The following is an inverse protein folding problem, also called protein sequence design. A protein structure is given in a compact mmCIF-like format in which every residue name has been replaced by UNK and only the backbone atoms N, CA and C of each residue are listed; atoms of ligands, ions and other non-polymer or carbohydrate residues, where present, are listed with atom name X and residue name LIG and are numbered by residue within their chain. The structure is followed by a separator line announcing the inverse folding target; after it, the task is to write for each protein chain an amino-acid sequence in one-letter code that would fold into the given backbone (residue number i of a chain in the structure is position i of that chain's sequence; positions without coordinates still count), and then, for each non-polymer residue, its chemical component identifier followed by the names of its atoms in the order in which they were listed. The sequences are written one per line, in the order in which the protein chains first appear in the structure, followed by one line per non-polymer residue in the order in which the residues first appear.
data_IF_915180433649
#
_entry.id   IF_915180433649
#
_cell.length_a   1.000
_cell.length_b   1.000
_cell.length_c   1.000
_cell.angle_alpha   90.00
_cell.angle_beta   90.00
_cell.angle_gamma   90.00
#
_symmetry.space_group_name_H-M   'P 1'
#
loop_
_entity.id
_entity.type
_entity.pdbx_description
1 polymer ?
#
# COMPACT_ATOMS: atom_id res chain seq x y z
N UNK A 1 5.47 -78.26 11.52
CA UNK A 1 4.28 -77.42 12.79
C UNK A 1 5.27 -76.22 12.81
N UNK A 2 6.74 -76.67 13.77
CA UNK A 2 7.10 -75.40 14.16
C UNK A 2 7.20 -74.14 13.01
N UNK A 3 7.55 -74.31 11.68
CA UNK A 3 8.23 -73.94 10.14
C UNK A 3 7.06 -73.05 10.25
N UNK A 4 5.87 -73.82 10.16
CA UNK A 4 4.54 -72.93 9.83
C UNK A 4 3.98 -72.32 10.67
N UNK A 5 4.20 -72.52 12.31
CA UNK A 5 4.02 -71.35 13.20
C UNK A 5 4.93 -69.58 12.69
N UNK A 6 6.33 -70.21 12.66
CA UNK A 6 7.36 -68.98 12.49
C UNK A 6 6.61 -68.26 11.40
N UNK A 7 6.34 -68.90 10.23
CA UNK A 7 5.99 -68.11 8.95
C UNK A 7 4.56 -67.47 9.19
N UNK A 8 3.73 -67.77 10.01
CA UNK A 8 2.39 -66.92 10.62
C UNK A 8 2.70 -65.87 11.90
N UNK A 9 3.57 -66.14 12.44
CA UNK A 9 4.15 -65.31 13.28
C UNK A 9 5.04 -63.91 12.36
N UNK A 10 5.82 -64.32 11.41
CA UNK A 10 6.30 -63.33 10.69
C UNK A 10 5.21 -62.14 10.01
N UNK A 11 4.50 -63.12 9.08
CA UNK A 11 3.51 -62.40 8.54
C UNK A 11 2.78 -61.59 9.37
N UNK A 12 1.94 -61.73 10.77
CA UNK A 12 1.64 -61.16 11.70
C UNK A 12 2.37 -59.81 12.26
N UNK A 13 3.75 -60.06 12.23
CA UNK A 13 4.93 -58.68 13.01
C UNK A 13 4.93 -57.58 11.95
N UNK A 14 5.16 -58.04 10.32
CA UNK A 14 4.66 -57.26 9.30
C UNK A 14 3.87 -56.22 9.09
N UNK A 15 2.57 -57.20 9.49
CA UNK A 15 0.94 -56.43 9.55
C UNK A 15 1.09 -55.00 10.44
N UNK A 16 1.49 -55.96 11.71
CA UNK A 16 1.51 -55.15 12.67
C UNK A 16 2.80 -53.90 12.87
N UNK A 17 3.35 -53.72 12.15
CA UNK A 17 4.53 -52.73 11.54
C UNK A 17 4.06 -51.63 10.40
N UNK A 18 3.54 -52.39 9.68
CA UNK A 18 2.69 -51.55 8.74
C UNK A 18 1.96 -50.60 9.41
N UNK A 19 1.23 -51.43 10.02
CA UNK A 19 -0.11 -50.79 11.07
C UNK A 19 -0.10 -49.67 11.77
N UNK A 20 1.32 -49.58 12.46
CA UNK A 20 1.78 -48.82 13.47
C UNK A 20 2.15 -47.68 12.94
N UNK A 21 3.03 -47.88 11.50
CA UNK A 21 3.76 -46.52 10.91
C UNK A 21 2.41 -46.12 9.78
N UNK A 22 1.17 -46.70 9.18
CA UNK A 22 -0.16 -45.58 8.87
C UNK A 22 -0.64 -44.50 9.53
N UNK A 23 -1.07 -45.37 11.07
CA UNK A 23 -0.97 -45.09 12.63
C UNK A 23 -0.31 -43.57 12.38
N UNK A 24 0.95 -43.25 12.65
CA UNK A 24 1.83 -42.78 12.55
C UNK A 24 1.97 -41.58 11.63
N UNK A 25 1.84 -41.79 10.68
CA UNK A 25 1.95 -41.03 9.00
C UNK A 25 0.64 -40.32 9.57
N UNK A 26 -0.51 -41.21 9.83
CA UNK A 26 -2.01 -39.74 10.05
C UNK A 26 -1.63 -38.86 11.29
N UNK A 27 -1.04 -39.23 12.38
CA UNK A 27 -0.89 -38.43 13.58
C UNK A 27 0.21 -37.32 12.98
N UNK A 28 1.30 -37.49 12.28
CA UNK A 28 2.35 -36.56 11.88
C UNK A 28 1.44 -35.76 10.55
N UNK A 29 0.41 -36.36 9.99
CA UNK A 29 -0.45 -35.24 9.03
C UNK A 29 -1.30 -34.03 9.86
N UNK A 30 -1.68 -35.21 10.83
CA UNK A 30 -2.66 -34.10 11.51
C UNK A 30 -1.71 -33.31 12.19
N UNK A 31 -1.02 -33.34 12.67
CA UNK A 31 -0.31 -32.70 13.79
C UNK A 31 0.37 -31.62 12.45
N UNK A 32 1.11 -31.76 11.53
CA UNK A 32 1.49 -31.00 10.74
C UNK A 32 0.56 -29.69 10.28
N UNK A 33 -0.58 -30.35 9.28
CA UNK A 33 -2.01 -29.46 8.92
C UNK A 33 -2.53 -28.56 10.18
N UNK A 34 -1.89 -28.99 11.68
CA UNK A 34 -2.61 -28.20 12.95
C UNK A 34 -1.70 -27.08 12.87
N UNK A 35 0.53 -27.36 12.82
CA UNK A 35 1.32 -26.76 12.52
C UNK A 35 0.96 -25.54 11.37
N UNK A 36 0.49 -25.84 10.18
CA UNK A 36 0.46 -25.15 9.17
C UNK A 36 -1.00 -23.73 9.62
N UNK A 37 -1.89 -24.62 10.12
CA UNK A 37 -3.03 -23.67 10.21
C UNK A 37 -2.67 -22.55 11.35
N UNK A 38 -1.67 -22.98 12.57
CA UNK A 38 -1.60 -22.21 13.53
C UNK A 38 -0.61 -20.99 12.69
N UNK A 39 0.38 -21.47 12.08
CA UNK A 39 1.30 -20.75 11.05
C UNK A 39 0.27 -19.44 10.66
N UNK A 40 -0.52 -19.98 9.93
CA UNK A 40 -1.50 -19.10 8.93
C UNK A 40 -2.11 -18.18 10.01
N UNK A 41 -2.80 -18.56 10.90
CA UNK A 41 -3.40 -17.48 11.95
C UNK A 41 -2.20 -16.75 12.46
N UNK A 42 -0.91 -16.95 12.74
CA UNK A 42 -0.38 -16.12 13.22
C UNK A 42 0.18 -14.83 12.35
N UNK A 43 0.69 -15.42 11.00
CA UNK A 43 0.45 -14.83 9.74
C UNK A 43 -0.62 -13.59 9.95
N UNK A 44 -1.76 -13.92 9.89
CA UNK A 44 -2.62 -12.89 9.86
C UNK A 44 -2.46 -11.61 10.78
N UNK A 45 -2.56 -12.41 12.01
CA UNK A 45 -2.54 -11.39 13.20
C UNK A 45 -1.12 -10.65 13.01
N UNK A 46 0.23 -10.96 12.64
CA UNK A 46 0.87 -10.03 12.41
C UNK A 46 1.23 -8.93 11.42
N UNK A 47 0.77 -9.74 10.24
CA UNK A 47 0.17 -8.59 9.01
C UNK A 47 -1.19 -7.78 9.21
N UNK A 48 -1.67 -7.94 10.32
CA UNK A 48 -2.87 -6.93 10.48
C UNK A 48 -2.23 -6.18 11.82
N UNK A 49 -1.66 -6.33 12.35
CA UNK A 49 -0.67 -5.85 13.50
C UNK A 49 0.21 -4.55 12.95
N UNK A 50 0.75 -5.11 12.04
CA UNK A 50 1.60 -4.14 11.42
C UNK A 50 1.03 -3.20 10.55
N UNK A 51 -0.37 -3.53 10.23
CA UNK A 51 -1.66 -2.37 9.92
C UNK A 51 -1.72 -1.36 10.53
N UNK A 52 -1.90 -1.98 11.79
CA UNK A 52 -2.70 -1.21 12.94
C UNK A 52 -1.40 -0.47 13.72
N UNK A 53 -0.46 -0.96 13.53
CA UNK A 53 0.75 0.35 14.02
C UNK A 53 1.23 1.49 13.25
N UNK A 54 0.45 1.48 12.19
CA UNK A 54 0.57 2.61 10.90
C UNK A 54 -0.39 2.98 10.70
N UNK A 55 -1.61 2.75 11.29
CA UNK A 55 -2.86 3.78 10.94
C UNK A 55 -2.75 5.10 11.66
N UNK A 56 -1.72 5.31 12.74
CA UNK A 56 -1.49 6.84 13.38
C UNK A 56 -0.90 7.73 12.45
N UNK A 57 -0.31 7.45 10.86
CA UNK A 57 0.21 7.95 9.57
C UNK A 57 -1.04 8.64 8.64
N UNK A 58 -1.81 8.23 9.04
CA UNK A 58 -3.40 8.43 7.86
C UNK A 58 -4.27 8.87 9.06
N UNK A 59 -5.54 9.34 8.28
CA UNK A 59 -7.16 9.59 8.90
C UNK A 59 -8.06 8.00 8.55
N UNK A 60 -7.82 7.38 9.42
CA UNK A 60 -8.56 6.35 9.81
C UNK A 60 -9.81 6.81 10.49
N UNK A 61 -10.93 5.97 9.95
CA UNK A 61 -12.25 6.01 10.88
C UNK A 61 -12.11 4.87 11.46
N UNK A 62 -13.43 5.33 12.87
CA UNK A 62 -13.20 4.32 13.52
C UNK A 62 -13.89 2.69 12.79
N UNK A 63 -14.41 2.44 12.19
CA UNK A 63 -14.71 1.36 11.58
C UNK A 63 -13.76 0.52 10.58
N UNK A 64 -13.11 1.16 10.04
CA UNK A 64 -11.46 0.50 9.24
C UNK A 64 -10.82 0.01 10.52
N UNK A 65 -10.35 0.39 11.38
CA UNK A 65 -9.81 0.11 12.79
C UNK A 65 -10.42 -0.90 13.39
N UNK A 66 -11.79 -1.16 13.89
CA UNK A 66 -12.72 -1.95 13.76
C UNK A 66 -12.86 -3.37 12.70
N UNK A 67 -12.57 -3.04 11.76
CA UNK A 67 -12.54 -4.67 10.92
C UNK A 67 -10.91 -4.92 11.28
N UNK A 68 -10.11 -3.96 11.47
CA UNK A 68 -8.36 -4.94 11.73
C UNK A 68 -8.81 -5.53 13.17
N UNK A 69 -8.89 -4.81 13.84
CA UNK A 69 -9.55 -5.63 15.69
C UNK A 69 -9.82 -6.51 15.35
N UNK A 70 -11.63 -6.90 14.78
CA UNK A 70 -12.11 -7.63 14.89
C UNK A 70 -11.34 -8.82 13.74
N UNK A 71 -10.71 -8.73 13.33
CA UNK A 71 -9.97 -9.78 12.12
C UNK A 71 -8.83 -10.01 13.19
N UNK A 72 -8.05 -9.22 13.64
CA UNK A 72 -7.25 -10.17 14.62
C UNK A 72 -8.05 -10.53 16.13
N UNK A 73 -8.89 -10.32 16.27
CA UNK A 73 -9.82 -10.93 17.54
C UNK A 73 -10.27 -12.60 16.97
N UNK A 74 -10.57 -12.74 15.84
CA UNK A 74 -11.46 -13.66 14.95
C UNK A 74 -9.65 -14.93 14.70
N UNK A 75 -8.63 -14.03 14.51
CA UNK A 75 -7.51 -14.82 14.34
C UNK A 75 -6.92 -15.71 15.28
N UNK A 76 -7.01 -14.48 16.86
CA UNK A 76 -6.80 -15.07 17.82
C UNK A 76 -7.41 -15.90 18.48
N UNK A 77 -8.62 -15.92 18.19
CA UNK A 77 -9.99 -16.94 18.65
C UNK A 77 -9.43 -18.76 17.57
N UNK A 78 -9.14 -18.64 16.44
CA UNK A 78 -8.42 -19.43 15.66
C UNK A 78 -7.61 -20.30 16.06
N UNK A 79 -6.54 -19.27 16.43
CA UNK A 79 -5.12 -19.64 17.13
C UNK A 79 -5.32 -20.55 18.69
N UNK A 80 -6.14 -19.98 19.18
CA UNK A 80 -6.45 -20.25 20.36
C UNK A 80 -6.78 -21.79 20.76
N UNK A 81 -7.90 -22.08 20.07
CA UNK A 81 -8.38 -23.60 19.77
C UNK A 81 -7.21 -24.45 19.45
N UNK A 82 -6.26 -23.72 18.60
CA UNK A 82 -4.95 -24.45 18.19
C UNK A 82 -3.57 -24.87 18.64
N UNK A 83 -3.49 -23.87 19.98
CA UNK A 83 -2.04 -23.47 20.30
C UNK A 83 -2.00 -24.31 21.25
N UNK A 84 -0.96 -24.97 21.91
CA UNK A 84 -0.36 -25.90 22.88
C UNK A 84 -0.47 -24.51 24.17
N UNK A 85 -0.74 -25.76 25.07
CA UNK A 85 -1.06 -24.95 26.62
C UNK A 85 -0.48 -23.96 27.06
N UNK A 86 0.74 -23.32 26.72
CA UNK A 86 1.59 -22.36 27.16
C UNK A 86 1.69 -21.37 26.42
N UNK A 87 0.63 -21.60 24.85
CA UNK A 87 0.90 -20.00 24.14
C UNK A 87 -1.09 -19.47 24.59
N UNK A 88 -1.75 -21.05 24.91
CA UNK A 88 -3.21 -20.41 24.78
C UNK A 88 -3.12 -19.40 26.21
N UNK A 89 -2.37 -18.98 27.01
CA UNK A 89 -2.94 -18.09 27.87
C UNK A 89 -2.09 -16.86 27.99
N UNK A 90 -0.53 -16.68 26.68
CA UNK A 90 -0.90 -15.73 26.35
C UNK A 90 -1.47 -14.34 25.17
N UNK A 91 -2.21 -16.15 24.16
CA UNK A 91 -3.25 -15.63 23.27
C UNK A 91 -4.80 -15.21 24.10
N UNK A 92 -4.92 -16.26 25.01
CA UNK A 92 -5.97 -15.60 25.90
C UNK A 92 -6.04 -13.78 26.24
N UNK A 93 -5.22 -13.75 26.91
CA UNK A 93 -4.53 -12.44 27.61
C UNK A 93 -4.59 -11.39 26.43
N UNK A 94 -3.87 -11.11 25.26
CA UNK A 94 -4.33 -10.68 23.94
C UNK A 94 -5.88 -10.68 23.75
N UNK A 95 -6.45 -11.43 23.27
CA UNK A 95 -7.62 -11.52 22.99
C UNK A 95 -8.69 -10.95 23.80
N UNK A 96 -8.30 -10.69 25.53
CA UNK A 96 -9.35 -10.12 26.25
C UNK A 96 -9.09 -8.51 26.08
N UNK A 97 -8.15 -8.16 25.89
CA UNK A 97 -7.34 -6.93 25.73
C UNK A 97 -7.72 -6.16 24.14
N UNK A 98 -7.98 -7.01 23.05
CA UNK A 98 -8.73 -6.55 21.41
C UNK A 98 -10.36 -6.57 22.12
N UNK A 99 -10.87 -7.01 22.74
CA UNK A 99 -11.98 -7.29 23.31
C UNK A 99 -12.17 -5.89 23.84
N UNK A 100 -11.32 -5.70 25.02
CA UNK A 100 -11.63 -4.13 25.71
C UNK A 100 -12.17 -3.22 24.54
N UNK A 101 -10.93 -2.91 23.76
CA UNK A 101 -10.34 -2.28 22.85
C UNK A 101 -11.74 -1.94 21.79
N UNK A 102 -12.31 -3.12 21.40
CA UNK A 102 -13.33 -2.93 20.04
C UNK A 102 -14.49 -3.11 21.18
N UNK A 103 -14.93 -3.23 22.18
CA UNK A 103 -15.81 -2.50 23.21
C UNK A 103 -15.86 -0.97 23.37
N UNK A 104 -14.62 -0.17 23.40
CA UNK A 104 -14.53 1.33 23.75
C UNK A 104 -14.60 1.82 22.75
N UNK A 105 -14.09 1.26 21.26
CA UNK A 105 -14.35 1.71 19.85
C UNK A 105 -15.69 1.89 19.48
N UNK A 106 -16.83 0.42 20.09
CA UNK A 106 -17.97 1.20 19.66
C UNK A 106 -19.25 1.52 20.95
N UNK A 107 -18.52 1.64 21.70
CA UNK A 107 -19.38 2.60 22.58
C UNK A 107 -19.12 3.89 22.44
N UNK A 108 -18.09 4.41 22.19
CA UNK A 108 -17.74 5.50 21.72
C UNK A 108 -18.08 5.78 19.95
N UNK A 109 -17.97 7.51 20.23
CA UNK A 109 -18.97 8.19 18.72
C UNK A 109 -18.35 7.88 17.57
N UNK A 110 -18.80 6.84 16.88
CA UNK A 110 -17.82 6.73 15.62
C UNK A 110 -17.40 8.25 14.52
N UNK A 111 -16.39 8.13 14.50
CA UNK A 111 -15.36 9.33 14.11
C UNK A 111 -14.59 8.98 12.87
N UNK A 112 -15.18 9.85 11.54
CA UNK A 112 -14.53 9.77 10.71
C UNK A 112 -13.21 10.97 10.08
N UNK A 113 -12.42 11.52 10.58
CA UNK A 113 -11.78 12.63 10.39
C UNK A 113 -11.46 12.57 8.70
N UNK A 114 -11.40 13.86 8.90
CA UNK A 114 -11.45 14.27 7.38
C UNK A 114 -10.13 14.30 6.72
N UNK A 115 -10.52 13.96 5.17
CA UNK A 115 -8.88 13.72 4.76
C UNK A 115 -8.87 14.72 4.12
N UNK A 116 -9.15 16.25 4.22
CA UNK A 116 -8.77 17.15 3.48
C UNK A 116 -7.49 18.04 4.86
N UNK A 117 -7.89 17.42 5.51
CA UNK A 117 -5.94 18.00 6.31
C UNK A 117 -4.92 16.89 6.51
N UNK A 118 -5.40 15.52 5.44
CA UNK A 118 -3.73 14.98 5.43
C UNK A 118 -3.22 15.63 4.62
N UNK A 119 -1.58 15.17 5.62
CA UNK A 119 -0.41 16.33 5.00
C UNK A 119 0.49 14.97 4.87
N UNK A 120 1.29 15.08 4.09
CA UNK A 120 2.02 14.09 3.45
C UNK A 120 3.49 14.33 4.26
N UNK A 121 3.87 12.92 5.12
CA UNK A 121 5.23 13.20 5.28
C UNK A 121 6.33 13.55 4.54
N UNK A 122 7.14 14.48 5.10
CA UNK A 122 8.12 14.55 3.67
C UNK A 122 9.55 13.74 3.35
N UNK A 123 9.31 12.52 4.14
CA UNK A 123 10.62 11.87 3.90
C UNK A 123 9.91 10.44 2.77
N UNK A 124 10.37 9.85 2.02
CA UNK A 124 10.01 9.13 1.09
C UNK A 124 9.93 7.89 0.96
N UNK A 125 10.46 7.41 2.62
CA UNK A 125 10.70 5.97 2.81
C UNK A 125 9.21 5.79 3.77
N UNK A 126 9.14 6.61 3.95
CA UNK A 126 7.60 7.37 4.76
C UNK A 126 6.55 6.86 4.18
N UNK A 127 6.43 8.00 2.87
CA UNK A 127 5.72 7.72 1.47
C UNK A 127 5.25 6.78 1.47
N UNK A 128 6.50 5.74 0.98
CA UNK A 128 6.33 4.55 0.61
C UNK A 128 5.66 3.17 1.35
N UNK A 129 5.97 3.40 3.01
CA UNK A 129 5.22 2.65 3.72
C UNK A 129 3.90 3.08 3.73
N UNK A 130 3.63 4.09 3.45
CA UNK A 130 2.25 4.82 3.94
C UNK A 130 1.51 4.13 2.65
N UNK A 131 2.58 4.25 1.63
CA UNK A 131 1.59 3.65 0.56
C UNK A 131 1.18 1.77 0.71
N UNK A 132 2.33 1.37 0.83
CA UNK A 132 2.16 -0.35 1.35
C UNK A 132 1.24 -0.18 2.24
N UNK A 133 1.14 0.37 3.44
CA UNK A 133 -0.27 -0.24 4.45
C UNK A 133 -1.56 0.51 3.91
N UNK A 134 -1.97 1.56 3.15
CA UNK A 134 -2.62 1.86 2.31
C UNK A 134 -3.37 0.21 1.28
N UNK A 135 -2.62 -0.24 1.01
CA UNK A 135 -2.65 -1.41 0.00
C UNK A 135 -3.22 -2.32 0.51
N UNK A 136 -2.19 -2.54 2.06
CA UNK A 136 -2.33 -3.80 2.63
C UNK A 136 -4.01 -3.91 3.94
N UNK A 137 -4.16 -2.63 3.71
CA UNK A 137 -5.25 -1.79 4.27
C UNK A 137 -6.75 -2.55 3.69
N UNK A 138 -6.43 -2.09 1.77
CA UNK A 138 -7.87 -2.13 0.71
C UNK A 138 -7.46 -3.68 0.70
N UNK A 139 -6.25 -4.67 0.81
CA UNK A 139 -6.59 -6.40 0.73
C UNK A 139 -6.98 -6.96 1.71
N UNK A 140 -7.32 -6.63 2.88
CA UNK A 140 -7.35 -6.70 4.40
C UNK A 140 -9.07 -6.46 4.33
N UNK A 141 -9.63 -5.36 3.94
CA UNK A 141 -10.55 -4.66 3.73
C UNK A 141 -11.70 -5.23 2.96
N UNK A 142 -11.48 -5.78 1.72
CA UNK A 142 -11.82 -6.53 0.37
C UNK A 142 -12.10 -7.93 1.43
N UNK A 143 -10.90 -8.36 2.39
CA UNK A 143 -11.06 -9.90 2.53
C UNK A 143 -11.87 -10.41 3.62
N UNK A 144 -12.08 -9.26 4.41
CA UNK A 144 -13.39 -9.19 5.32
C UNK A 144 -14.98 -8.90 5.05
N UNK A 145 -14.78 -8.34 3.54
CA UNK A 145 -16.11 -8.04 3.10
C UNK A 145 -16.40 -9.68 2.33
N UNK A 146 -15.63 -10.08 1.38
CA UNK A 146 -15.40 -11.07 1.11
C UNK A 146 -16.01 -12.53 2.01
N UNK A 147 -15.74 -11.96 3.14
CA UNK A 147 -16.38 -13.07 4.42
C UNK A 147 -17.83 -12.63 5.10
N UNK A 148 -18.18 -11.98 4.39
CA UNK A 148 -19.41 -11.65 4.71
C UNK A 148 -19.35 -10.38 6.17
N UNK A 149 -17.83 -10.16 6.50
CA UNK A 149 -18.05 -9.06 8.04
C UNK A 149 -17.97 -7.68 8.28
N UNK A 150 -17.99 -6.95 6.73
CA UNK A 150 -18.45 -5.84 6.28
C UNK A 150 -19.70 -5.94 5.39
N UNK A 151 -20.65 -4.91 6.14
CA UNK A 151 -21.50 -4.25 5.55
C UNK A 151 -21.24 -3.68 4.34
N UNK A 152 -21.78 -4.09 2.75
CA UNK A 152 -22.05 -3.52 1.86
C UNK A 152 -21.07 -1.48 1.78
N UNK A 153 -21.96 -1.17 2.46
CA UNK A 153 -22.13 0.40 2.56
C UNK A 153 -21.45 1.13 3.25
N UNK A 154 -20.51 0.18 4.14
CA UNK A 154 -19.59 0.33 5.15
C UNK A 154 -17.99 0.19 4.11
N UNK A 155 -18.69 -0.76 3.47
CA UNK A 155 -17.35 -0.96 2.75
C UNK A 155 -16.93 -0.50 1.63
N UNK A 156 -18.21 0.01 0.51
CA UNK A 156 -17.75 1.29 -0.19
C UNK A 156 -17.48 2.54 0.17
N UNK A 157 -17.97 2.96 1.17
CA UNK A 157 -17.26 4.22 1.96
C UNK A 157 -15.83 4.11 2.18
N UNK A 158 -15.17 2.98 2.75
CA UNK A 158 -14.06 3.03 3.09
C UNK A 158 -13.13 2.55 2.16
N UNK A 159 -13.62 1.91 1.25
CA UNK A 159 -12.82 1.63 -0.30
C UNK A 159 -12.74 3.12 -0.79
N UNK A 160 -14.07 3.99 -1.06
CA UNK A 160 -13.75 5.00 -1.74
C UNK A 160 -12.35 6.41 -0.94
N UNK A 161 -12.54 6.23 0.35
CA UNK A 161 -11.73 6.97 1.61
C UNK A 161 -10.28 6.52 0.89
N UNK A 162 -10.18 5.25 1.36
CA UNK A 162 -8.53 4.80 0.83
C UNK A 162 -7.95 5.24 -0.83
N UNK A 163 -8.86 4.89 -1.63
CA UNK A 163 -8.53 5.23 -2.85
C UNK A 163 -8.44 6.75 -3.24
N UNK A 164 -9.29 7.91 -2.17
CA UNK A 164 -8.93 9.31 -1.87
C UNK A 164 -7.72 9.59 -1.83
N UNK A 165 -7.64 8.91 -0.53
CA UNK A 165 -5.78 8.87 0.02
C UNK A 165 -5.01 8.09 -0.70
N UNK A 166 -5.23 7.34 -1.18
CA UNK A 166 -4.27 6.58 -2.82
C UNK A 166 -3.47 7.98 -3.88
N UNK A 167 -4.48 7.99 -3.91
CA UNK A 167 -4.85 9.12 -5.09
C UNK A 167 -3.89 10.77 -4.66
N UNK A 168 -4.54 11.22 -3.42
CA UNK A 168 -4.00 12.41 -3.52
C UNK A 168 -2.24 12.11 -2.98
N UNK A 169 -2.04 11.25 -2.11
CA UNK A 169 -0.44 10.94 -2.05
C UNK A 169 0.16 10.70 -3.03
N UNK A 170 -0.23 10.26 -4.71
CA UNK A 170 0.15 9.98 -5.83
C UNK A 170 0.61 11.63 -6.09
N UNK A 171 -0.83 12.16 -5.99
CA UNK A 171 -0.25 13.86 -6.78
C UNK A 171 0.72 14.50 -5.82
N UNK A 172 0.76 14.58 -4.65
CA UNK A 172 1.83 15.14 -3.85
C UNK A 172 3.07 14.54 -4.34
N UNK A 173 3.23 13.46 -3.95
CA UNK A 173 4.79 12.96 -4.16
C UNK A 173 4.79 13.24 -5.69
N UNK A 174 4.42 13.36 -7.03
CA UNK A 174 4.60 13.17 -8.32
C UNK A 174 5.14 14.96 -8.20
N UNK A 175 4.45 15.82 -7.29
CA UNK A 175 4.33 17.32 -7.60
C UNK A 175 5.84 17.73 -6.29
N UNK A 176 5.81 16.83 -5.64
CA UNK A 176 7.34 17.21 -4.82
C UNK A 176 8.45 16.93 -5.59
N UNK A 177 8.41 15.49 -6.23
CA UNK A 177 10.01 14.79 -7.29
C UNK A 177 9.59 15.86 -7.93
N UNK A 178 8.51 16.52 -9.03
CA UNK A 178 8.99 17.22 -9.58
C UNK A 178 9.44 18.37 -9.68
N UNK A 179 9.05 19.08 -8.32
CA UNK A 179 10.22 20.02 -7.86
C UNK A 179 11.89 20.17 -7.83
N UNK A 180 11.68 18.81 -7.56
CA UNK A 180 13.55 18.06 -6.96
C UNK A 180 13.78 18.51 -8.69
N UNK A 181 13.01 17.34 -9.29
CA UNK A 181 13.92 17.38 -10.59
C UNK A 181 13.78 18.85 -11.29
N UNK A 182 13.60 19.91 -11.24
CA UNK A 182 13.36 21.01 -11.76
C UNK A 182 14.75 22.12 -11.35
N UNK A 183 15.01 21.54 -10.06
CA UNK A 183 15.87 22.04 -9.18
C UNK A 183 17.56 21.40 -9.98
N UNK A 184 16.87 19.91 -10.31
CA UNK A 184 18.55 19.20 -10.66
C UNK A 184 17.97 19.91 -12.28
N UNK A 185 17.48 20.96 -12.99
CA UNK A 185 17.45 21.67 -14.02
C UNK A 185 17.31 19.77 -15.10
N UNK A 186 16.56 19.18 -14.76
CA UNK A 186 15.78 18.07 -15.38
C UNK A 186 14.57 18.81 -16.11
N UNK A 187 14.43 19.45 -16.67
CA UNK A 187 13.08 19.82 -16.77
C UNK A 187 11.87 19.17 -17.75
N UNK A 188 12.34 17.94 -18.74
CA UNK A 188 11.56 17.53 -19.31
C UNK A 188 11.12 16.16 -18.41
N UNK A 189 11.76 15.81 -17.76
CA UNK A 189 11.35 14.80 -16.70
C UNK A 189 10.11 15.77 -15.72
N UNK A 190 10.65 16.80 -15.22
CA UNK A 190 9.64 17.47 -14.09
C UNK A 190 7.96 17.68 -15.03
N UNK A 191 8.21 18.40 -16.26
CA UNK A 191 6.67 18.10 -16.85
C UNK A 191 6.46 17.46 -17.40
N UNK A 192 6.92 16.29 -17.47
CA UNK A 192 6.13 14.92 -17.13
C UNK A 192 5.45 14.39 -16.17
N UNK A 193 6.17 14.39 -15.37
CA UNK A 193 5.38 14.21 -13.42
C UNK A 193 4.72 15.59 -13.50
N UNK A 194 4.43 16.51 -13.69
CA UNK A 194 3.70 17.91 -13.20
C UNK A 194 2.23 17.15 -14.65
N UNK A 195 2.55 16.87 -15.62
CA UNK A 195 1.06 16.79 -16.46
C UNK A 195 0.74 15.07 -15.87
N UNK A 196 1.31 14.42 -15.56
CA UNK A 196 0.43 13.01 -14.96
C UNK A 196 0.01 13.37 -13.53
N UNK A 197 0.66 14.69 -12.78
CA UNK A 197 -0.34 14.92 -11.78
C UNK A 197 -1.70 15.52 -12.15
N UNK A 198 -2.06 16.64 -13.03
CA UNK A 198 -3.09 16.80 -13.67
C UNK A 198 -3.93 16.20 -14.36
N UNK A 199 -3.35 14.91 -15.09
CA UNK A 199 -4.20 13.80 -15.43
C UNK A 199 -5.07 12.90 -14.45
N UNK A 200 -4.31 12.80 -13.08
CA UNK A 200 -5.05 12.29 -11.85
C UNK A 200 -6.00 13.24 -11.18
N UNK A 201 -5.30 14.09 -11.03
CA UNK A 201 -5.99 15.77 -10.53
C UNK A 201 -7.72 15.42 -11.37
N UNK A 202 -7.77 15.69 -12.81
CA UNK A 202 -8.66 15.51 -13.79
C UNK A 202 -9.59 13.95 -13.40
N UNK A 203 -9.06 13.08 -13.38
CA UNK A 203 -9.99 11.70 -12.64
C UNK A 203 -10.20 11.99 -11.19
N UNK A 204 -9.58 12.30 -10.22
CA UNK A 204 -10.23 12.63 -8.98
C UNK A 204 -11.49 13.82 -9.16
N UNK A 205 -11.25 14.56 -9.92
CA UNK A 205 -13.02 15.47 -10.25
C UNK A 205 -13.69 15.09 -10.96
N UNK A 206 -13.62 13.87 -12.09
CA UNK A 206 -15.06 13.01 -12.09
C UNK A 206 -15.72 12.16 -11.63
N UNK A 207 -14.61 12.10 -9.92
CA UNK A 207 -15.16 10.97 -8.91
C UNK A 207 -15.63 12.23 -7.89
N UNK A 208 -15.26 12.97 -7.84
CA UNK A 208 -15.21 13.97 -6.35
C UNK A 208 -15.49 15.28 -6.90
N UNK A 209 -16.65 16.15 -7.84
CA UNK A 209 -16.76 17.21 -8.38
C UNK A 209 -16.16 18.28 -7.22
N UNK A 210 -16.75 18.35 -5.78
CA UNK A 210 -16.81 19.52 -4.88
C UNK A 210 -15.78 19.13 -3.79
N UNK A 211 -14.50 18.64 -4.18
CA UNK A 211 -13.52 18.69 -3.39
C UNK A 211 -12.20 19.89 -3.45
N UNK A 212 -12.45 20.55 -2.79
CA UNK A 212 -11.42 22.02 -2.44
C UNK A 212 -10.18 21.83 -2.95
N UNK A 213 -9.83 20.75 -2.25
CA UNK A 213 -8.27 19.85 -2.25
C UNK A 213 -7.89 19.78 -3.92
N UNK A 214 -8.65 19.72 -4.91
CA UNK A 214 -8.67 19.31 -6.36
C UNK A 214 -8.34 20.80 -6.76
N UNK A 215 -9.19 22.21 -6.79
CA UNK A 215 -8.73 23.03 -7.01
C UNK A 215 -7.09 23.84 -6.98
N UNK A 216 -6.75 24.16 -5.53
CA UNK A 216 -5.53 24.19 -5.13
C UNK A 216 -4.26 23.14 -5.81
N UNK A 217 -4.72 21.67 -5.74
CA UNK A 217 -4.07 21.14 -6.02
C UNK A 217 -3.47 21.38 -7.86
N UNK A 218 -4.75 21.70 -8.74
CA UNK A 218 -3.88 21.55 -10.27
C UNK A 218 -3.53 23.41 -10.21
N UNK A 219 -4.08 24.54 -9.65
CA UNK A 219 -3.47 25.83 -9.46
C UNK A 219 -2.00 25.63 -8.81
N UNK A 220 -1.61 24.85 -7.98
CA UNK A 220 -0.02 24.45 -7.78
C UNK A 220 0.87 23.59 -9.39
N UNK A 221 -0.16 22.96 -9.71
CA UNK A 221 0.30 22.04 -10.81
C UNK A 221 0.83 22.95 -12.12
N UNK A 222 -0.57 23.91 -12.06
CA UNK A 222 -0.21 25.28 -13.30
C UNK A 222 0.92 25.62 -12.87
N UNK A 223 1.17 26.37 -11.72
CA UNK A 223 2.05 26.86 -11.71
C UNK A 223 3.11 27.14 -11.34
N UNK A 224 3.75 25.27 -10.93
CA UNK A 224 4.85 24.72 -11.42
C UNK A 224 5.40 24.39 -12.63
N UNK A 225 4.13 23.94 -13.57
CA UNK A 225 4.47 24.09 -15.09
C UNK A 225 4.82 25.36 -15.76
N UNK A 226 4.44 26.39 -15.36
CA UNK A 226 4.66 27.41 -15.86
C UNK A 226 6.37 27.82 -15.28
N UNK A 227 6.35 27.48 -14.34
CA UNK A 227 8.03 27.93 -13.88
C UNK A 227 8.76 27.10 -14.51
N UNK A 228 8.54 25.67 -14.90
CA UNK A 228 9.35 24.54 -15.32
C UNK A 228 9.35 25.38 -17.01
N UNK A 229 8.69 25.17 -17.79
CA UNK A 229 8.43 26.03 -18.91
C UNK A 229 9.37 27.28 -19.38
N UNK A 230 9.07 28.34 -18.15
CA UNK A 230 9.81 29.24 -18.03
C UNK A 230 11.40 28.94 -17.63
N UNK A 231 11.84 28.17 -17.04
CA UNK A 231 13.49 28.09 -16.80
C UNK A 231 13.61 27.14 -18.10
N UNK A 232 13.34 26.17 -18.51
CA UNK A 232 13.37 25.46 -20.01
C UNK A 232 14.00 26.88 -21.03
N UNK A 233 13.10 27.57 -20.88
CA UNK A 233 13.38 28.57 -22.50
C UNK A 233 14.56 29.50 -22.32
N UNK A 234 14.79 29.50 -20.88
CA UNK A 234 16.15 30.86 -20.38
C UNK A 234 17.13 29.38 -20.18
N UNK A 235 16.84 28.60 -20.25
CA UNK A 235 18.34 27.17 -20.33
C UNK A 235 18.78 26.51 -21.84
N UNK A 236 17.62 26.91 -22.63
CA UNK A 236 17.56 26.67 -24.17
C UNK A 236 18.86 27.70 -24.82
N UNK A 237 19.75 27.17 -25.18
CA UNK A 237 20.98 28.05 -25.53
C UNK A 237 20.49 28.80 -26.95
N UNK A 238 20.15 30.18 -26.80
CA UNK A 238 19.99 31.21 -28.00
C UNK A 238 20.71 30.86 -29.16
N UNK A 239 19.74 30.24 -29.68
CA UNK A 239 20.37 29.83 -31.57
C UNK A 239 20.83 31.29 -31.87
N UNK A 240 22.27 31.00 -31.99
CA UNK A 240 23.09 32.37 -32.75
C UNK A 240 21.95 33.06 -33.82
N UNK A 241 21.56 33.77 -33.67
CA UNK A 241 20.84 34.38 -34.91
C UNK A 241 21.86 34.53 -35.91
N UNK A 242 21.43 33.90 -37.16
CA UNK A 242 22.23 34.20 -38.08
C UNK A 242 22.89 35.76 -38.40
N UNK A 243 24.33 35.68 -38.25
CA UNK A 243 24.93 37.04 -38.62
C UNK A 243 24.52 36.76 -39.83
N UNK A 244 23.70 38.45 -40.83
CA UNK A 244 23.04 38.68 -42.09
C UNK A 244 24.89 38.18 -42.74
N UNK A 245 24.89 37.43 -43.67
CA UNK A 245 26.08 37.11 -44.87
C UNK A 245 25.78 38.10 -45.63
N UNK A 246 24.85 38.59 -46.28
CA UNK A 246 24.56 39.75 -47.05
C UNK A 246 25.62 40.64 -46.71
N UNK A 247 25.71 41.28 -45.49
CA UNK A 247 26.62 42.24 -45.34
C UNK A 247 28.15 42.55 -45.77
N UNK A 248 29.06 41.17 -45.71
CA UNK A 248 29.79 41.01 -46.03
C UNK A 248 30.54 40.48 -47.57
N UNK A 249 29.28 40.45 -48.33
CA UNK A 249 29.26 39.68 -49.79
C UNK A 249 29.04 41.02 -50.34
N UNK A 250 28.48 42.41 -49.53
CA UNK A 250 28.42 43.62 -50.49
C UNK A 250 29.81 44.84 -49.94
N UNK A 251 30.38 43.87 -48.79
CA UNK A 251 31.50 44.89 -48.35
C UNK A 251 32.86 44.51 -49.47
N UNK A 252 32.78 43.23 -50.36
CA UNK A 252 33.61 42.04 -51.03
C UNK A 252 33.66 43.05 -52.32
N UNK A 253 32.05 43.73 -52.93
CA UNK A 253 32.01 44.27 -53.83
C UNK A 253 32.11 46.24 -54.15
N UNK A 254 32.27 46.26 -52.89
CA UNK A 254 32.60 47.98 -52.86
C UNK A 254 33.69 48.46 -54.14
N UNK A 255 33.46 49.43 -54.89
CA UNK A 255 34.84 49.64 -55.89
C UNK A 255 35.78 50.32 -55.20
N UNK A 256 37.11 49.86 -55.66
CA UNK A 256 38.19 50.03 -54.91
C UNK A 256 38.42 51.47 -55.09
N UNK A 257 38.77 52.54 -54.34
CA UNK A 257 39.28 53.32 -54.21
C UNK A 257 40.50 53.22 -54.94
N UNK A 258 40.76 54.30 -55.69
CA UNK A 258 42.29 54.38 -56.82
C UNK A 258 42.91 55.45 -55.60
N UNK A 259 44.07 55.21 -55.48
CA UNK A 259 44.87 56.24 -54.38
C UNK A 259 45.07 58.01 -55.50
#
# INVERSE_FOLDING_TARGET
MSFTLVLILIGALLLLVIGINVLQQQKERAEAERRIEFARQRAIIDETEAVLSNTGMMPCSTNIVLVLYRRVQDALQAATAISNTQQQSDYQRRLADINNQITTLQSGQSQSPPIENFRLPDNDKQILALVQTLKKLKAILRAEHNKGKVDPSIFAQEENRIDSLQLRINVDSMLSRARAASFMKQYGSSKQMVTKALSTLHAIKAQTPNDPFIGRKVDEAKQLLDEIMGAQKQSEPSAPRPKNEEDDIDMLFQPKKKW
#
